data_IF_438332393691
#
_entry.id   IF_438332393691
#
_cell.length_a   1.000
_cell.length_b   1.000
_cell.length_c   1.000
_cell.angle_alpha   90.00
_cell.angle_beta   90.00
_cell.angle_gamma   90.00
#
_symmetry.space_group_name_H-M   'P 1'
#
loop_
_entity.id
_entity.type
_entity.pdbx_description
1 polymer ?
#
# COMPACT_ATOMS: atom_id res chain seq x y z
N UNK A 1 17.60 2.64 2.79
CA UNK A 1 17.98 2.45 1.60
C UNK A 1 17.08 2.69 0.16
N UNK A 2 17.25 3.04 -0.51
CA UNK A 2 16.36 4.18 -1.21
C UNK A 2 15.33 2.59 -1.89
N UNK A 3 14.22 3.23 -1.83
CA UNK A 3 12.82 2.14 -1.97
C UNK A 3 12.81 2.73 -3.51
N UNK A 4 12.64 1.74 -4.36
CA UNK A 4 12.22 1.26 -5.33
C UNK A 4 11.13 2.29 -5.96
N UNK A 5 10.72 3.03 -6.51
CA UNK A 5 9.58 3.51 -7.06
C UNK A 5 8.83 2.26 -7.83
N UNK A 6 7.68 2.95 -7.83
CA UNK A 6 6.54 1.39 -8.14
C UNK A 6 6.94 1.78 -9.51
N UNK A 7 7.40 2.56 -10.37
CA UNK A 7 7.15 2.67 -12.07
C UNK A 7 8.78 1.33 -12.18
N UNK A 8 9.44 1.67 -11.21
CA UNK A 8 10.73 1.26 -11.61
C UNK A 8 10.74 -0.58 -11.72
N UNK A 9 9.43 -1.28 -11.09
CA UNK A 9 9.16 -2.16 -10.69
C UNK A 9 9.07 -2.65 -11.96
N UNK A 10 9.64 -4.24 -12.45
CA UNK A 10 9.27 -4.90 -13.72
C UNK A 10 7.52 -4.48 -13.64
N UNK A 11 6.88 -4.85 -14.72
CA UNK A 11 5.43 -4.48 -15.27
C UNK A 11 4.84 -5.42 -14.65
N UNK A 12 4.67 -6.41 -14.43
CA UNK A 12 4.04 -7.76 -14.38
C UNK A 12 4.07 -7.63 -12.47
N UNK A 13 4.83 -7.21 -11.57
CA UNK A 13 5.03 -7.00 -10.41
C UNK A 13 4.35 -5.39 -9.73
N UNK A 14 4.25 -4.84 -10.80
CA UNK A 14 3.52 -3.63 -10.28
C UNK A 14 1.85 -3.75 -9.67
N UNK A 15 1.48 -3.42 -8.68
CA UNK A 15 0.32 -3.71 -8.20
C UNK A 15 -0.72 -3.67 -9.03
N UNK A 16 -1.13 -2.59 -10.11
CA UNK A 16 -2.28 -2.68 -10.82
C UNK A 16 -2.28 -3.48 -11.96
N UNK A 17 -0.80 -3.28 -12.81
CA UNK A 17 -1.09 -4.75 -13.51
C UNK A 17 -1.01 -6.14 -12.66
N UNK A 18 -0.12 -5.81 -11.92
CA UNK A 18 -0.39 -7.74 -11.56
C UNK A 18 -2.18 -7.69 -11.13
N UNK A 19 -2.60 -7.35 -10.26
CA UNK A 19 -4.05 -6.85 -10.25
C UNK A 19 -4.95 -7.27 -11.44
N UNK A 20 -4.55 -6.38 -12.67
CA UNK A 20 -5.40 -6.73 -14.00
C UNK A 20 -5.34 -7.72 -14.30
N UNK A 21 -3.71 -8.80 -14.66
CA UNK A 21 -3.11 -9.69 -15.32
C UNK A 21 -3.63 -10.93 -14.12
N UNK A 22 -3.28 -10.92 -12.71
CA UNK A 22 -3.82 -12.02 -12.05
C UNK A 22 -4.71 -12.29 -10.94
N UNK A 23 -5.60 -10.69 -10.84
CA UNK A 23 -6.63 -10.91 -9.98
C UNK A 23 -6.21 -10.58 -8.48
N UNK A 24 -7.00 -10.40 -8.07
CA UNK A 24 -6.87 -9.45 -6.30
C UNK A 24 -6.06 -10.72 -5.53
N UNK A 25 -6.26 -11.93 -5.58
CA UNK A 25 -5.62 -12.75 -4.87
C UNK A 25 -4.34 -12.99 -4.86
N UNK A 26 -3.59 -12.54 -5.93
CA UNK A 26 -2.35 -12.44 -6.23
C UNK A 26 -1.40 -11.56 -5.63
N UNK A 27 -1.89 -10.16 -5.13
CA UNK A 27 -1.75 -9.31 -4.21
C UNK A 27 -1.78 -9.43 -3.07
N UNK A 28 -0.30 -9.17 -2.21
CA UNK A 28 -0.12 -8.91 -0.62
C UNK A 28 -1.47 -7.54 -0.31
N UNK A 29 -1.74 -7.95 1.18
CA UNK A 29 -2.70 -6.94 1.84
C UNK A 29 -2.32 -5.77 1.81
N UNK A 30 -0.63 -5.43 1.74
CA UNK A 30 0.18 -4.09 1.52
C UNK A 30 -0.37 -3.50 -0.01
N UNK A 31 0.16 -4.41 -0.83
CA UNK A 31 -0.41 -4.04 -2.27
C UNK A 31 -1.64 -4.06 -3.07
N UNK A 32 -2.86 -4.21 -1.70
CA UNK A 32 -4.15 -3.87 -2.03
C UNK A 32 -4.36 -2.54 -1.49
N UNK A 33 -3.51 -2.32 -0.63
CA UNK A 33 -4.00 -0.73 0.12
C UNK A 33 -3.11 0.17 -0.41
N UNK A 34 -2.12 -0.21 -1.09
CA UNK A 34 -1.19 0.56 -1.90
C UNK A 34 -1.50 1.17 -3.24
N UNK A 35 -2.89 0.43 -3.94
CA UNK A 35 -3.65 0.31 -4.92
C UNK A 35 -4.27 1.84 -4.44
N UNK A 36 -5.22 1.71 -3.50
CA UNK A 36 -5.82 3.05 -3.15
C UNK A 36 -5.23 4.19 -2.61
N UNK A 37 -4.35 4.05 -2.26
CA UNK A 37 -3.81 5.10 -1.52
C UNK A 37 -3.04 5.66 -2.74
N UNK A 38 -2.79 4.89 -3.38
CA UNK A 38 -1.87 5.73 -5.22
C UNK A 38 -0.51 6.32 -5.32
N UNK A 39 -0.31 6.81 -4.19
CA UNK A 39 1.14 7.48 -4.23
C UNK A 39 1.20 7.61 -2.50
N UNK A 40 2.87 7.46 -2.43
CA UNK A 40 3.76 7.48 -1.23
C UNK A 40 4.02 9.16 -0.66
N UNK A 41 5.41 9.30 0.41
CA UNK A 41 5.39 10.54 0.55
C UNK A 41 7.01 10.44 0.11
N UNK A 42 7.28 11.29 0.51
CA UNK A 42 8.83 12.07 0.06
C UNK A 42 9.66 11.02 0.32
N UNK A 43 10.62 9.99 0.16
CA UNK A 43 11.36 8.97 0.56
C UNK A 43 10.67 7.51 1.05
N UNK A 44 9.41 7.60 0.64
CA UNK A 44 8.88 6.20 0.98
C UNK A 44 7.55 5.70 -0.23
N UNK A 45 7.80 4.71 -0.46
CA UNK A 45 6.95 4.03 -2.10
C UNK A 45 5.85 4.23 -0.60
N UNK A 46 4.72 3.91 -1.95
CA UNK A 46 3.42 3.33 -1.44
C UNK A 46 3.13 2.22 -0.96
N UNK A 47 3.41 1.31 -1.07
CA UNK A 47 3.85 -0.02 -0.80
C UNK A 47 4.10 -0.17 0.95
N UNK A 48 5.39 0.79 0.97
CA UNK A 48 5.70 1.37 2.38
C UNK A 48 4.82 1.29 3.65
N UNK A 49 4.10 2.45 2.68
CA UNK A 49 3.27 3.55 3.49
C UNK A 49 1.76 2.37 3.71
N UNK A 50 1.35 1.58 3.20
CA UNK A 50 0.57 0.24 3.38
C UNK A 50 0.92 -0.36 4.12
N UNK A 51 2.35 -0.93 4.60
CA UNK A 51 2.89 -1.84 5.40
C UNK A 51 2.69 -0.79 6.64
N UNK A 52 2.96 0.06 6.79
CA UNK A 52 2.80 0.88 7.97
C UNK A 52 1.55 1.05 8.23
N UNK A 53 0.47 1.26 7.83
CA UNK A 53 -0.70 1.28 8.14
C UNK A 53 -1.52 -0.18 8.72
N UNK A 54 -0.86 -0.97 7.91
CA UNK A 54 -1.13 -2.82 8.32
C UNK A 54 -0.36 -3.13 9.92
N UNK A 55 0.88 -2.25 9.49
CA UNK A 55 1.56 -2.75 10.92
C UNK A 55 0.65 -1.89 11.98
N UNK A 56 0.67 -1.04 12.19
CA UNK A 56 -0.27 -0.38 13.19
C UNK A 56 -1.40 -0.90 13.25
N UNK A 57 -2.42 -1.42 12.47
CA UNK A 57 -3.87 -1.22 12.67
C UNK A 57 -4.11 -3.04 12.72
N UNK A 58 -3.34 -3.65 12.45
CA UNK A 58 -3.00 -5.25 12.34
C UNK A 58 -4.12 -6.09 11.41
N UNK A 59 -5.32 -5.39 11.29
CA UNK A 59 -6.19 -6.14 9.84
C UNK A 59 -7.25 -4.91 8.95
N UNK A 60 -7.44 -5.70 8.07
CA UNK A 60 -8.37 -4.59 7.04
C UNK A 60 -9.53 -4.27 8.59
N UNK A 61 -10.19 -5.24 9.06
CA UNK A 61 -11.32 -5.27 9.77
C UNK A 61 -11.24 -3.71 11.10
N UNK A 62 -10.20 -3.57 11.61
CA UNK A 62 -9.93 -2.72 12.36
C UNK A 62 -8.92 -1.58 11.24
N UNK A 63 -8.68 -1.91 10.59
CA UNK A 63 -7.98 -0.24 9.84
C UNK A 63 -9.81 0.47 9.14
N UNK A 64 -10.41 -0.73 8.63
CA UNK A 64 -12.15 0.13 8.42
C UNK A 64 -12.42 0.89 9.81
N UNK A 65 -12.42 0.33 10.48
CA UNK A 65 -12.86 1.36 11.65
C UNK A 65 -12.17 2.18 12.32
N UNK A 66 -11.40 2.66 11.75
CA UNK A 66 -10.24 3.89 12.07
C UNK A 66 -10.79 5.24 11.58
N UNK A 67 -11.15 5.90 12.45
CA UNK A 67 -11.23 7.71 12.01
C UNK A 67 -10.52 8.03 11.51
N UNK A 68 -10.87 8.99 10.92
CA UNK A 68 -10.01 10.01 10.20
C UNK A 68 -8.79 10.71 10.46
N UNK A 69 -9.10 11.36 12.09
CA UNK A 69 -7.78 11.38 13.34
C UNK A 69 -6.94 10.45 13.27
N UNK A 70 -7.42 9.15 13.35
CA UNK A 70 -6.30 8.01 13.77
C UNK A 70 -5.17 8.14 12.54
N UNK A 71 -5.90 7.51 11.52
CA UNK A 71 -5.18 7.51 10.16
C UNK A 71 -4.49 8.95 9.73
N UNK A 72 -4.91 10.06 10.26
CA UNK A 72 -3.77 11.33 9.93
C UNK A 72 -2.68 11.01 10.50
N UNK A 73 -2.26 10.27 11.82
CA UNK A 73 -1.46 10.09 12.81
C UNK A 73 0.13 9.40 11.59
N UNK A 74 -0.55 8.36 10.64
CA UNK A 74 0.18 7.89 9.85
C UNK A 74 1.06 9.02 8.81
N UNK A 75 1.75 9.12 8.35
CA UNK A 75 2.51 10.08 7.80
C UNK A 75 2.21 9.46 6.11
N UNK A 76 1.31 10.26 5.41
CA UNK A 76 1.20 9.55 4.13
C UNK A 76 1.46 10.87 3.13
#
# INVERSE_FOLDING_TARGET
MSQLKIREMPQDERPREKLLARGADALSNAELIAILLRTGRRGVNVVDVARELLDKYKSFAELSRCSVKELRQIKG
#
